data_IF_492014737201
#
_entry.id   IF_492014737201
#
_cell.length_a   1.000
_cell.length_b   1.000
_cell.length_c   1.000
_cell.angle_alpha   90.00
_cell.angle_beta   90.00
_cell.angle_gamma   90.00
#
_symmetry.space_group_name_H-M   'P 1'
#
loop_
_entity.id
_entity.type
_entity.pdbx_description
1 polymer ?
#
# COMPACT_ATOMS: atom_id res chain seq x y z
N UNK A 1 -22.55 -72.41 13.05
CA UNK A 1 -21.80 -71.58 13.60
C UNK A 1 -20.59 -71.46 13.20
N UNK A 2 -19.69 -70.70 13.12
CA UNK A 2 -18.44 -70.41 12.94
C UNK A 2 -17.82 -70.62 11.21
N UNK A 3 -16.81 -69.35 11.06
CA UNK A 3 -16.05 -68.49 10.05
C UNK A 3 -16.16 -67.96 8.70
N UNK A 4 -15.89 -67.02 8.64
CA UNK A 4 -15.19 -65.93 7.91
C UNK A 4 -13.59 -66.17 7.52
N UNK A 5 -13.05 -66.61 6.83
CA UNK A 5 -13.07 -65.01 6.01
C UNK A 5 -12.63 -65.44 4.11
N UNK A 6 -12.59 -64.05 2.95
CA UNK A 6 -12.23 -63.83 2.55
C UNK A 6 -11.45 -64.62 0.65
N UNK A 7 -11.81 -62.87 0.07
CA UNK A 7 -11.69 -63.16 -1.29
C UNK A 7 -11.01 -61.68 -1.54
N UNK A 8 -10.09 -61.26 -2.66
CA UNK A 8 -9.08 -60.50 -3.09
C UNK A 8 -9.86 -59.54 -3.74
N UNK A 9 -9.57 -58.12 -4.27
CA UNK A 9 -9.93 -56.85 -5.13
C UNK A 9 -9.12 -57.36 -6.68
N UNK A 10 -9.38 -56.61 -7.66
CA UNK A 10 -8.65 -55.85 -8.87
C UNK A 10 -9.75 -55.23 -9.87
N UNK A 11 -9.96 -54.29 -9.87
CA UNK A 11 -10.40 -53.51 -10.73
C UNK A 11 -9.28 -52.47 -11.70
N UNK A 12 -9.96 -52.86 -12.78
CA UNK A 12 -8.61 -52.17 -14.08
C UNK A 12 -9.93 -51.29 -14.84
N UNK A 13 -9.81 -50.15 -14.83
CA UNK A 13 -10.17 -49.21 -15.10
C UNK A 13 -10.29 -48.59 -16.34
N UNK A 14 -10.44 -47.81 -17.56
CA UNK A 14 -10.06 -47.86 -19.23
C UNK A 14 -10.19 -46.46 -19.32
N UNK A 15 -9.09 -46.07 -19.81
CA UNK A 15 -8.67 -44.27 -20.70
C UNK A 15 -9.69 -44.25 -21.54
N UNK A 16 -10.19 -42.55 -21.81
CA UNK A 16 -10.40 -42.08 -23.24
C UNK A 16 -10.82 -40.80 -22.87
N UNK A 17 -9.61 -39.77 -23.23
CA UNK A 17 -10.04 -38.62 -23.53
C UNK A 17 -10.71 -36.98 -23.05
N UNK A 18 -9.63 -36.25 -22.72
CA UNK A 18 -9.87 -34.75 -22.31
C UNK A 18 -8.91 -34.18 -23.26
N UNK A 19 -9.61 -33.25 -24.14
CA UNK A 19 -8.74 -31.98 -24.81
C UNK A 19 -8.28 -31.29 -24.32
N UNK A 20 -6.95 -30.79 -23.67
CA UNK A 20 -6.51 -30.06 -23.04
C UNK A 20 -6.16 -28.92 -24.64
N UNK A 21 -6.63 -27.79 -24.72
CA UNK A 21 -6.16 -26.91 -25.50
C UNK A 21 -4.79 -25.91 -24.24
N UNK A 22 -3.76 -26.60 -24.65
CA UNK A 22 -2.53 -25.78 -23.50
C UNK A 22 -2.44 -24.74 -24.79
N UNK A 23 -3.06 -23.75 -23.62
CA UNK A 23 -2.37 -22.05 -24.00
C UNK A 23 -0.69 -21.77 -23.75
N UNK A 24 -0.05 -22.64 -23.93
CA UNK A 24 1.35 -22.63 -23.41
C UNK A 24 1.80 -20.97 -24.33
N UNK A 25 1.65 -20.76 -22.41
CA UNK A 25 2.26 -19.14 -22.73
C UNK A 25 4.04 -19.89 -22.48
N UNK A 26 4.62 -19.42 -23.78
CA UNK A 26 5.63 -19.73 -23.81
C UNK A 26 6.67 -18.66 -22.80
N UNK A 27 6.79 -18.73 -21.45
CA UNK A 27 7.67 -17.87 -20.51
C UNK A 27 8.95 -18.15 -21.13
N UNK A 28 9.35 -17.56 -21.90
CA UNK A 28 10.94 -17.01 -22.56
C UNK A 28 11.58 -16.82 -21.46
N UNK A 29 12.36 -17.64 -21.37
CA UNK A 29 13.64 -17.51 -20.17
C UNK A 29 14.02 -16.07 -20.57
N UNK A 30 14.04 -15.03 -19.41
CA UNK A 30 15.13 -13.88 -19.27
C UNK A 30 16.10 -14.14 -19.91
N UNK A 31 15.82 -13.04 -20.92
CA UNK A 31 17.77 -13.14 -22.02
C UNK A 31 18.49 -12.95 -20.88
N UNK A 32 19.62 -14.06 -21.02
CA UNK A 32 20.74 -13.84 -20.31
C UNK A 32 21.83 -12.71 -20.41
N UNK A 33 21.56 -11.49 -19.34
CA UNK A 33 22.20 -10.72 -19.14
C UNK A 33 23.79 -10.55 -19.73
N UNK A 34 24.35 -9.57 -20.87
CA UNK A 34 25.80 -9.80 -21.14
C UNK A 34 26.31 -8.95 -20.15
N UNK A 35 27.75 -9.56 -20.38
CA UNK A 35 28.30 -8.60 -18.91
C UNK A 35 28.54 -7.45 -18.69
N UNK A 36 28.43 -6.49 -20.05
CA UNK A 36 28.13 -5.12 -20.09
C UNK A 36 27.12 -4.88 -19.25
N UNK A 37 26.01 -5.30 -19.21
CA UNK A 37 24.31 -4.60 -18.75
C UNK A 37 24.60 -5.63 -17.35
N UNK A 38 25.09 -6.67 -16.60
CA UNK A 38 25.64 -7.33 -15.76
C UNK A 38 26.49 -5.91 -14.84
N UNK A 39 27.23 -5.70 -15.43
CA UNK A 39 27.90 -4.66 -14.78
C UNK A 39 27.47 -3.28 -14.76
N UNK A 40 26.65 -2.65 -15.54
CA UNK A 40 26.12 -1.61 -15.99
C UNK A 40 24.82 -1.63 -14.34
N UNK A 41 24.03 -3.25 -14.30
CA UNK A 41 22.98 -3.08 -13.32
C UNK A 41 23.77 -3.06 -11.96
N UNK A 42 25.04 -3.97 -11.91
CA UNK A 42 25.40 -3.46 -10.62
C UNK A 42 25.59 -2.56 -9.91
N UNK A 43 26.26 -1.51 -10.48
CA UNK A 43 26.54 -0.32 -10.41
C UNK A 43 25.55 0.84 -10.04
N UNK A 44 24.18 0.46 -10.71
CA UNK A 44 23.18 0.95 -10.47
C UNK A 44 22.60 0.62 -9.32
N UNK A 45 22.30 -0.89 -9.08
CA UNK A 45 21.92 -1.36 -7.48
C UNK A 45 23.01 -0.87 -6.40
N UNK A 46 24.30 -0.87 -6.50
CA UNK A 46 25.16 -0.16 -5.55
C UNK A 46 25.15 1.36 -5.55
N UNK A 47 25.03 1.85 -6.47
CA UNK A 47 24.29 3.33 -6.41
C UNK A 47 22.93 3.54 -5.54
N UNK A 48 22.12 2.86 -5.59
CA UNK A 48 20.80 2.54 -4.90
C UNK A 48 20.97 2.51 -3.35
N UNK A 49 22.10 1.39 -3.41
CA UNK A 49 22.39 1.64 -1.78
C UNK A 49 22.80 2.76 -1.17
N UNK A 50 23.34 3.49 -2.00
CA UNK A 50 23.97 4.86 -1.32
C UNK A 50 23.41 5.85 -1.43
N UNK A 51 21.96 5.86 -1.89
CA UNK A 51 21.06 6.73 -2.23
C UNK A 51 21.62 7.44 -2.86
N UNK A 52 22.54 7.14 -4.07
CA UNK A 52 23.01 7.98 -5.07
C UNK A 52 21.90 7.99 -6.92
N UNK A 53 20.92 8.35 -6.74
CA UNK A 53 19.94 7.93 -7.42
C UNK A 53 20.26 8.74 -8.81
N UNK A 54 20.85 9.13 -8.88
CA UNK A 54 21.21 10.15 -10.33
C UNK A 54 21.96 8.96 -10.88
N UNK A 55 23.28 8.65 -10.08
CA UNK A 55 24.46 7.82 -10.73
C UNK A 55 23.72 6.37 -11.01
N UNK A 56 22.36 5.98 -10.30
CA UNK A 56 22.14 5.27 -10.38
C UNK A 56 21.30 4.92 -11.84
N UNK A 57 20.63 5.66 -12.25
CA UNK A 57 19.05 6.15 -13.21
C UNK A 57 20.29 6.20 -14.29
N UNK A 58 22.06 6.70 -14.47
CA UNK A 58 22.77 6.66 -15.47
C UNK A 58 23.35 5.11 -15.64
N UNK A 59 23.51 5.05 -14.48
CA UNK A 59 24.76 3.36 -14.94
C UNK A 59 23.25 2.62 -15.09
N UNK A 60 21.73 2.49 -15.42
CA UNK A 60 20.87 1.52 -15.50
C UNK A 60 20.65 1.75 -16.87
N UNK A 61 20.58 3.10 -17.34
CA UNK A 61 20.24 3.11 -18.85
C UNK A 61 21.30 2.65 -19.64
N UNK A 62 22.57 2.16 -19.29
CA UNK A 62 23.68 1.41 -19.94
C UNK A 62 23.19 0.24 -20.16
N UNK A 63 22.20 -0.25 -19.90
CA UNK A 63 21.21 -2.34 -19.89
C UNK A 63 20.08 -2.31 -20.50
N UNK A 64 19.54 -2.74 -21.01
CA UNK A 64 18.03 -2.58 -21.44
C UNK A 64 17.01 -4.07 -21.24
N UNK A 65 17.44 -4.04 -20.10
CA UNK A 65 16.63 -5.56 -19.27
C UNK A 65 15.70 -4.91 -18.56
N UNK A 66 14.16 -5.56 -19.15
CA UNK A 66 13.24 -4.65 -18.54
C UNK A 66 12.56 -5.12 -17.37
N UNK A 67 13.21 -6.30 -17.19
CA UNK A 67 13.27 -6.75 -15.24
C UNK A 67 13.60 -6.06 -14.37
N UNK A 68 14.93 -5.82 -14.52
CA UNK A 68 15.94 -4.72 -13.41
C UNK A 68 15.41 -3.73 -13.93
N UNK A 69 15.13 -2.81 -15.30
CA UNK A 69 14.54 -1.04 -14.85
C UNK A 69 12.95 -1.11 -14.11
N UNK A 70 12.82 -2.03 -14.30
CA UNK A 70 11.18 -2.26 -13.51
C UNK A 70 12.02 -2.42 -11.58
N UNK A 71 12.71 -2.96 -11.20
CA UNK A 71 12.94 -2.94 -9.90
C UNK A 71 13.89 -2.19 -9.85
N UNK A 72 14.42 -1.58 -10.56
CA UNK A 72 14.93 -0.03 -10.08
C UNK A 72 14.19 1.22 -9.97
N UNK A 73 12.83 0.86 -10.48
CA UNK A 73 11.89 1.44 -10.56
C UNK A 73 11.41 1.53 -9.18
N UNK A 74 10.77 0.66 -8.74
CA UNK A 74 10.22 -0.19 -7.96
C UNK A 74 10.71 0.21 -6.50
N UNK A 75 12.52 0.61 -6.19
CA UNK A 75 13.81 0.77 -5.52
C UNK A 75 12.94 1.88 -5.40
N UNK A 76 13.04 2.77 -5.94
CA UNK A 76 12.75 4.51 -6.17
C UNK A 76 11.50 4.86 -5.55
N UNK A 77 10.15 4.21 -5.93
CA UNK A 77 9.03 4.02 -5.52
C UNK A 77 8.80 4.01 -4.32
N UNK A 78 9.57 3.18 -3.83
CA UNK A 78 9.39 2.45 -2.47
C UNK A 78 10.13 3.61 -1.18
N UNK A 79 11.02 4.64 -1.63
CA UNK A 79 11.63 5.81 -1.33
C UNK A 79 10.73 6.30 -0.03
N UNK A 80 10.76 7.05 1.27
CA UNK A 80 10.48 8.38 1.30
C UNK A 80 11.17 9.51 0.54
N UNK A 81 10.08 10.57 0.27
CA UNK A 81 10.89 11.42 -0.76
C UNK A 81 11.15 11.34 -2.28
N UNK A 82 10.01 9.87 -2.89
CA UNK A 82 10.63 9.69 -3.69
C UNK A 82 9.61 10.62 -4.33
N UNK A 83 9.99 11.10 -5.91
CA UNK A 83 9.66 12.06 -7.05
C UNK A 83 8.58 11.39 -7.91
N UNK A 84 8.75 10.24 -7.28
CA UNK A 84 6.91 9.27 -8.07
C UNK A 84 5.41 10.05 -7.83
N UNK A 85 5.23 10.17 -8.84
CA UNK A 85 3.58 10.89 -8.42
C UNK A 85 2.54 9.84 -8.32
N UNK A 86 1.33 10.39 -7.61
CA UNK A 86 0.37 9.12 -7.74
C UNK A 86 0.15 8.46 -8.32
N UNK A 87 0.44 9.34 -9.69
CA UNK A 87 -0.32 8.46 -10.96
C UNK A 87 0.47 7.33 -11.56
N UNK A 88 2.32 7.58 -11.62
CA UNK A 88 3.01 6.12 -11.58
C UNK A 88 2.77 5.54 -10.26
N UNK A 89 2.82 5.59 -9.65
CA UNK A 89 2.71 4.47 -8.41
C UNK A 89 1.25 3.94 -8.32
N UNK A 90 0.49 4.24 -8.68
CA UNK A 90 -0.90 3.28 -9.12
C UNK A 90 -0.94 2.85 -10.69
N UNK A 91 -0.46 2.81 -11.53
CA UNK A 91 0.05 2.59 -12.63
C UNK A 91 0.82 1.14 -12.44
N UNK A 92 2.31 1.58 -11.51
CA UNK A 92 2.97 0.57 -11.14
C UNK A 92 2.01 -0.70 -10.41
N UNK A 93 1.34 -0.07 -9.23
CA UNK A 93 0.39 -1.05 -8.47
C UNK A 93 -0.63 -2.03 -9.32
N UNK A 94 -1.11 -1.48 -10.19
CA UNK A 94 -2.43 -2.18 -11.16
C UNK A 94 -1.87 -2.95 -11.99
N UNK A 95 -0.46 -2.56 -12.79
CA UNK A 95 -0.01 -3.21 -13.67
C UNK A 95 0.91 -4.58 -13.10
N UNK A 96 1.50 -4.75 -11.52
CA UNK A 96 1.64 -5.54 -11.21
C UNK A 96 1.23 -6.22 -9.70
N UNK A 97 0.13 -6.98 -9.94
CA UNK A 97 -0.14 -7.30 -8.75
C UNK A 97 0.28 -8.42 -7.77
N UNK A 98 1.52 -9.26 -8.69
CA UNK A 98 2.08 -9.92 -7.71
C UNK A 98 3.62 -9.01 -7.33
N UNK A 99 4.07 -7.92 -7.22
CA UNK A 99 5.36 -7.67 -7.07
C UNK A 99 4.82 -7.64 -5.74
N UNK A 100 6.60 -7.30 -5.08
CA UNK A 100 6.65 -7.08 -3.87
C UNK A 100 6.34 -6.03 -3.03
N UNK A 101 6.25 -6.00 -1.32
CA UNK A 101 5.98 -4.78 -0.88
C UNK A 101 5.14 -3.56 -1.23
N UNK A 102 3.70 -4.50 -2.05
CA UNK A 102 2.87 -3.37 -2.29
C UNK A 102 2.03 -2.61 -1.62
N UNK A 103 2.24 -2.86 -0.18
CA UNK A 103 1.64 -2.40 0.57
C UNK A 103 2.38 -0.53 0.98
N UNK A 104 4.09 -1.19 1.16
CA UNK A 104 4.69 0.10 0.47
C UNK A 104 4.29 0.63 -0.02
N UNK A 105 4.26 0.65 -1.58
CA UNK A 105 3.98 1.23 -2.64
C UNK A 105 2.44 2.31 -2.60
N UNK A 106 1.66 1.41 -1.51
CA UNK A 106 0.47 2.22 -1.77
C UNK A 106 0.47 3.12 -0.80
N UNK A 107 1.43 2.81 0.41
CA UNK A 107 1.42 4.38 1.47
C UNK A 107 1.91 4.99 1.05
N UNK A 108 3.11 4.71 0.16
CA UNK A 108 3.37 6.09 -1.06
C UNK A 108 2.83 6.83 -1.95
N UNK A 109 1.59 6.06 -2.80
CA UNK A 109 0.68 6.58 -3.18
C UNK A 109 -0.36 7.74 -2.36
N UNK A 110 -0.51 6.87 -1.06
CA UNK A 110 -1.57 8.07 -0.79
C UNK A 110 -0.55 9.05 0.06
N UNK A 111 0.43 9.28 0.37
CA UNK A 111 1.31 10.33 0.31
C UNK A 111 1.54 11.40 -0.28
N UNK A 112 2.00 10.65 -1.94
CA UNK A 112 2.29 11.10 -2.98
C UNK A 112 0.50 11.48 -3.74
N UNK A 113 -0.38 11.69 -3.19
CA UNK A 113 -2.28 11.82 -3.37
C UNK A 113 -1.95 13.14 -3.45
N UNK A 114 -2.39 14.19 -5.00
CA UNK A 114 -2.47 15.52 -4.81
C UNK A 114 -3.78 16.51 -3.75
N UNK A 115 -3.34 17.32 -3.53
CA UNK A 115 -4.38 18.17 -2.98
C UNK A 115 -5.52 18.58 -4.03
N UNK A 116 -6.46 18.58 -3.80
CA UNK A 116 -7.28 19.11 -4.89
C UNK A 116 -7.89 17.81 -5.78
N UNK A 117 -7.26 16.60 -5.94
CA UNK A 117 -7.59 15.38 -6.77
C UNK A 117 -9.28 15.26 -7.01
N UNK A 118 -9.83 15.17 -8.18
CA UNK A 118 -11.23 14.63 -7.97
C UNK A 118 -11.70 13.61 -6.97
N UNK A 119 -12.92 13.75 -6.32
CA UNK A 119 -13.40 13.58 -5.10
C UNK A 119 -14.18 12.25 -5.90
N UNK A 120 -14.57 11.60 -6.79
CA UNK A 120 -15.33 10.56 -7.15
C UNK A 120 -13.64 9.63 -7.36
N UNK A 121 -12.52 10.53 -8.08
CA UNK A 121 -11.11 9.59 -8.55
C UNK A 121 -10.91 9.27 -7.36
N UNK A 122 -10.91 9.68 -6.30
CA UNK A 122 -10.63 9.71 -4.73
C UNK A 122 -10.70 8.56 -4.28
N UNK A 123 -12.28 8.76 -3.99
CA UNK A 123 -13.54 7.44 -3.83
C UNK A 123 -13.21 6.04 -5.02
N UNK A 124 -12.75 6.14 -5.95
CA UNK A 124 -12.55 4.99 -7.06
C UNK A 124 -11.58 4.33 -6.60
N UNK A 125 -10.02 5.17 -6.41
CA UNK A 125 -9.09 4.32 -5.86
C UNK A 125 -8.94 3.77 -4.27
N UNK A 126 -10.20 4.27 -3.73
CA UNK A 126 -9.93 3.81 -2.54
C UNK A 126 -11.26 2.61 -2.43
N UNK A 127 -11.66 2.29 -2.85
CA UNK A 127 -12.25 1.40 -3.51
C UNK A 127 -11.84 -0.05 -4.14
N UNK A 128 -10.45 0.17 -4.62
CA UNK A 128 -9.56 -0.79 -5.19
C UNK A 128 -8.68 -0.90 -4.38
N UNK A 129 -8.08 0.20 -3.85
CA UNK A 129 -6.94 0.06 -2.90
C UNK A 129 -7.77 0.84 -1.19
N UNK A 130 -8.08 -0.14 -0.72
CA UNK A 130 -8.48 0.65 0.83
C UNK A 130 -7.34 1.21 1.63
N UNK A 131 -7.64 2.36 1.89
CA UNK A 131 -6.29 2.99 2.50
C UNK A 131 -5.69 2.54 4.20
N UNK A 132 -4.37 2.46 4.09
CA UNK A 132 -3.59 1.57 4.51
C UNK A 132 -2.66 3.11 5.51
N UNK A 133 -2.76 4.27 5.17
CA UNK A 133 -2.44 5.28 6.02
C UNK A 133 -3.44 6.31 6.81
N UNK A 134 -2.65 7.27 7.30
CA UNK A 134 -3.40 8.36 7.71
C UNK A 134 -3.91 9.15 7.13
N UNK A 135 -2.66 9.30 5.72
CA UNK A 135 -3.30 10.28 4.68
C UNK A 135 -4.35 10.07 3.90
N UNK A 136 -4.22 8.52 3.56
CA UNK A 136 -5.12 7.96 2.70
C UNK A 136 -6.48 8.34 3.60
N UNK A 137 -6.76 7.83 4.56
CA UNK A 137 -7.91 8.55 5.22
C UNK A 137 -8.37 9.34 5.54
N UNK A 138 -7.86 10.46 5.22
CA UNK A 138 -8.22 12.01 5.34
C UNK A 138 -8.37 12.27 4.37
N UNK A 139 -7.70 11.45 2.85
CA UNK A 139 -8.17 11.81 1.78
C UNK A 139 -9.31 11.57 1.17
N UNK A 140 -9.84 10.34 1.68
CA UNK A 140 -11.38 9.31 1.51
C UNK A 140 -11.67 10.30 2.28
N UNK A 141 -12.20 10.50 3.83
CA UNK A 141 -13.30 11.79 4.17
C UNK A 141 -13.24 12.60 3.55
N UNK A 142 -12.35 13.43 3.43
CA UNK A 142 -12.22 15.27 2.63
C UNK A 142 -12.96 14.93 1.45
N UNK A 143 -12.65 13.51 0.83
CA UNK A 143 -13.28 13.49 -1.38
C UNK A 143 -14.84 13.02 -0.59
N UNK A 144 -15.32 12.40 0.63
CA UNK A 144 -16.57 11.97 0.92
C UNK A 144 -17.41 13.17 1.45
N UNK A 145 -16.45 14.26 1.83
CA UNK A 145 -17.29 15.40 2.61
C UNK A 145 -17.75 16.52 1.09
N UNK A 146 -16.62 16.40 0.25
CA UNK A 146 -16.54 17.26 -0.86
C UNK A 146 -18.24 16.59 -1.45
N UNK A 147 -18.02 15.03 -1.86
CA UNK A 147 -19.39 14.80 -2.52
C UNK A 147 -20.55 14.99 -1.82
N UNK A 148 -20.94 15.06 -0.82
CA UNK A 148 -22.03 15.59 -0.26
C UNK A 148 -22.56 14.72 0.92
N UNK A 149 -21.56 13.85 1.04
CA UNK A 149 -21.60 12.03 2.13
C UNK A 149 -21.45 12.73 3.53
N UNK A 150 -21.79 13.27 4.21
CA UNK A 150 -21.35 14.13 5.34
C UNK A 150 -21.56 12.72 6.56
N UNK A 151 -21.98 12.11 6.75
CA UNK A 151 -22.42 11.17 7.50
C UNK A 151 -21.51 10.43 7.32
N UNK A 152 -21.25 9.76 6.32
CA UNK A 152 -19.64 8.86 6.03
C UNK A 152 -18.27 9.19 6.15
N UNK A 153 -18.67 10.90 5.88
CA UNK A 153 -17.16 11.12 6.06
C UNK A 153 -16.94 11.56 7.17
N UNK A 154 -17.81 12.09 8.18
CA UNK A 154 -17.67 11.83 9.60
C UNK A 154 -17.46 10.92 9.97
N UNK A 155 -18.03 10.04 10.22
CA UNK A 155 -17.59 8.11 11.03
C UNK A 155 -16.10 8.53 10.38
N UNK A 156 -15.75 8.62 9.34
CA UNK A 156 -14.32 8.27 8.86
C UNK A 156 -13.62 8.94 9.42
N UNK A 157 -13.70 10.25 9.44
CA UNK A 157 -13.09 11.19 10.22
C UNK A 157 -12.55 11.06 11.54
N UNK A 158 -13.71 10.78 12.60
CA UNK A 158 -13.90 10.25 14.21
C UNK A 158 -12.97 9.05 14.32
N UNK A 159 -13.13 8.04 13.28
CA UNK A 159 -12.19 6.95 13.39
C UNK A 159 -10.59 6.85 12.64
N UNK A 160 -10.40 7.92 12.07
CA UNK A 160 -9.17 8.14 11.78
C UNK A 160 -8.62 8.98 12.84
N UNK A 161 -9.28 9.69 13.63
CA UNK A 161 -9.14 10.67 15.00
C UNK A 161 -8.53 9.59 15.72
N UNK A 162 -9.56 8.40 16.26
CA UNK A 162 -8.91 7.89 17.45
C UNK A 162 -7.85 6.73 17.09
N UNK A 163 -7.89 5.94 16.07
CA UNK A 163 -7.07 4.79 15.65
C UNK A 163 -5.40 5.54 14.64
N UNK A 164 -5.49 6.47 14.20
CA UNK A 164 -4.25 6.63 13.22
C UNK A 164 -3.44 7.39 14.09
N UNK A 165 -2.63 7.08 13.90
CA UNK A 165 -1.19 7.68 13.86
C UNK A 165 -0.65 8.54 13.30
N UNK A 166 -0.48 10.37 13.71
CA UNK A 166 -0.16 11.73 13.36
C UNK A 166 1.05 11.86 13.95
N UNK A 167 1.91 12.27 12.76
CA UNK A 167 2.81 13.37 13.14
C UNK A 167 2.33 14.62 13.75
N UNK A 168 3.05 15.85 14.01
CA UNK A 168 2.65 16.86 14.79
C UNK A 168 1.93 17.98 13.97
N UNK A 169 2.34 18.29 12.91
CA UNK A 169 1.70 19.18 12.04
C UNK A 169 0.95 18.65 11.74
N UNK A 170 0.33 17.24 10.74
CA UNK A 170 -0.78 16.50 10.64
C UNK A 170 -1.48 16.47 11.42
N UNK A 171 -1.33 16.45 12.80
CA UNK A 171 -2.47 16.38 14.11
C UNK A 171 -3.33 18.01 13.70
N UNK A 172 -2.10 18.54 13.98
CA UNK A 172 -2.97 20.37 14.01
C UNK A 172 -3.18 20.84 12.70
N UNK A 173 -3.26 20.13 11.30
CA UNK A 173 -3.66 20.00 10.30
C UNK A 173 -4.98 19.46 10.07
N UNK A 174 -5.27 18.58 11.17
CA UNK A 174 -6.50 17.43 10.85
C UNK A 174 -7.47 18.15 11.63
N UNK A 175 -6.93 18.59 13.26
CA UNK A 175 -7.38 19.33 13.90
C UNK A 175 -8.18 20.84 13.46
N UNK A 176 -7.41 21.81 12.70
CA UNK A 176 -7.74 22.87 11.90
C UNK A 176 -8.88 22.42 10.81
N UNK A 177 -8.73 21.60 10.10
CA UNK A 177 -10.01 21.43 8.89
C UNK A 177 -11.19 20.79 9.02
N UNK A 178 -10.67 19.75 10.80
CA UNK A 178 -11.99 18.57 10.89
C UNK A 178 -12.32 18.59 12.30
N UNK A 179 -12.20 19.44 13.04
CA UNK A 179 -11.81 19.27 14.59
C UNK A 179 -13.75 19.49 14.91
N UNK A 180 -14.61 20.06 14.26
CA UNK A 180 -15.69 20.32 14.23
C UNK A 180 -16.67 19.38 13.85
N UNK A 181 -16.03 18.49 13.55
CA UNK A 181 -16.77 17.09 13.54
C UNK A 181 -16.26 16.01 14.58
N UNK A 182 -15.36 16.40 15.56
CA UNK A 182 -15.20 15.80 16.42
C UNK A 182 -15.96 16.05 17.95
N UNK A 183 -15.91 14.45 18.53
CA UNK A 183 -16.84 15.19 20.11
C UNK A 183 -15.58 14.73 20.83
N UNK A 184 -16.29 15.29 21.79
CA UNK A 184 -15.24 15.03 23.20
C UNK A 184 -14.72 13.21 23.31
N UNK A 185 -15.61 12.68 23.48
CA UNK A 185 -15.36 11.06 23.46
C UNK A 185 -14.80 10.58 22.32
N UNK A 186 -13.85 11.36 20.92
CA UNK A 186 -13.11 10.71 20.36
C UNK A 186 -12.14 11.32 20.88
N UNK A 187 -11.21 12.25 21.42
CA UNK A 187 -10.76 13.22 22.11
C UNK A 187 -10.25 12.08 23.21
N UNK A 188 -10.81 11.51 23.94
CA UNK A 188 -11.04 10.55 25.16
C UNK A 188 -10.70 9.15 24.57
N UNK A 189 -10.77 8.63 23.79
CA UNK A 189 -10.77 7.04 22.95
C UNK A 189 -9.74 7.51 22.62
N UNK A 190 -8.61 8.51 21.60
CA UNK A 190 -7.54 8.14 21.32
C UNK A 190 -6.59 9.10 22.42
N UNK A 191 -6.49 9.48 23.53
CA UNK A 191 -6.05 9.56 24.41
C UNK A 191 -5.66 8.49 24.86
N UNK A 192 -6.81 7.37 25.64
CA UNK A 192 -6.56 6.01 26.07
C UNK A 192 -5.50 5.27 25.24
N UNK A 193 -5.98 4.94 23.68
CA UNK A 193 -5.02 4.48 22.96
C UNK A 193 -3.89 4.63 22.92
N UNK A 194 -3.47 6.55 23.21
CA UNK A 194 -2.03 7.02 23.07
C UNK A 194 -1.25 6.46 24.09
N UNK A 195 -2.24 6.56 25.29
CA UNK A 195 -1.36 6.30 26.55
C UNK A 195 -1.01 4.98 26.98
N UNK A 196 -1.92 4.10 26.45
CA UNK A 196 -1.86 2.64 26.55
C UNK A 196 -0.58 1.97 25.34
N UNK A 197 -0.55 2.66 24.02
CA UNK A 197 0.82 2.46 23.13
C UNK A 197 2.10 3.54 23.81
N UNK A 198 2.01 4.23 24.63
CA UNK A 198 3.19 4.76 25.67
C UNK A 198 3.76 5.98 24.70
N UNK A 199 2.39 6.50 23.93
CA UNK A 199 3.28 7.84 23.19
C UNK A 199 2.68 9.17 23.78
N UNK A 200 3.69 9.73 24.79
CA UNK A 200 3.34 10.48 25.38
C UNK A 200 3.20 11.69 25.09
N UNK A 201 3.99 12.13 23.99
CA UNK A 201 3.92 13.55 23.31
C UNK A 201 3.16 13.62 22.91
N UNK A 202 2.53 12.75 22.13
CA UNK A 202 0.68 12.29 21.32
C UNK A 202 -0.30 13.03 22.32
N UNK A 203 0.28 11.77 23.68
CA UNK A 203 -1.12 12.47 24.48
C UNK A 203 -1.27 13.50 25.64
N UNK A 204 0.24 14.37 25.43
CA UNK A 204 0.24 15.45 26.16
C UNK A 204 -0.58 16.71 24.87
N UNK A 205 -0.54 16.26 23.80
CA UNK A 205 -0.88 17.46 22.75
C UNK A 205 -2.42 17.30 22.98
N UNK A 206 -3.47 15.82 23.14
CA UNK A 206 -4.39 16.23 22.92
C UNK A 206 -5.31 16.28 24.57
N UNK A 207 -4.61 16.28 25.62
CA UNK A 207 -5.30 16.51 26.63
C UNK A 207 -5.91 17.63 26.97
N UNK A 208 -5.62 19.22 26.60
CA UNK A 208 -6.59 20.24 26.06
C UNK A 208 -8.08 19.95 25.65
N UNK A 209 -7.91 19.02 25.21
CA UNK A 209 -9.71 18.71 24.28
C UNK A 209 -10.28 17.67 25.13
N UNK A 210 -9.82 17.39 26.19
CA UNK A 210 -10.88 16.42 27.40
C UNK A 210 -11.08 17.23 28.18
N UNK A 211 -11.85 17.13 28.87
CA UNK A 211 -12.40 17.79 30.56
C UNK A 211 -11.59 17.51 31.49
N UNK A 212 -11.14 18.15 32.70
CA UNK A 212 -10.15 17.40 33.64
C UNK A 212 -11.07 16.68 34.55
N UNK A 213 -12.07 16.68 34.16
CA UNK A 213 -13.68 16.09 35.25
C UNK A 213 -13.96 14.94 35.20
N UNK A 214 -13.78 13.51 35.63
CA UNK A 214 -14.34 12.55 35.57
C UNK A 214 -13.63 11.90 36.67
#
# INVERSE_FOLDING_TARGET
>A
MNSNPSFPRLIAAIALLASVVAVAAVQAAPPNLTESERRAYKAAFINVERGNWDAARRHAAQGTNPLLDKALLWYDMRRAGTEASFAEIAAFLRANPGWPDRRRLQRRAEEAMPNGMDSAAVTAWFIEFPPIGTDGRIALAGAQLRLGRTEVAVALLRETWRESGFGSRQEQDFLNAYGKYLRESDHIARLDRLLWAGAKDSAGRIMKYVSEDR
#
